data_IF_873400064069
#
_entry.id   IF_873400064069
#
_cell.length_a   1.000
_cell.length_b   1.000
_cell.length_c   1.000
_cell.angle_alpha   90.00
_cell.angle_beta   90.00
_cell.angle_gamma   90.00
#
_symmetry.space_group_name_H-M   'P 1'
#
loop_
_entity.id
_entity.type
_entity.pdbx_description
1 polymer ?
#
# COMPACT_ATOMS: atom_id res chain seq x y z
N UNK A 1 22.48 -15.96 -7.82
CA UNK A 1 21.20 -14.92 -7.24
C UNK A 1 20.45 -13.82 -7.95
N UNK A 2 18.95 -14.16 -7.79
CA UNK A 2 18.68 -13.35 -8.62
C UNK A 2 17.63 -12.15 -8.08
N UNK A 3 17.22 -11.18 -8.66
CA UNK A 3 16.52 -9.90 -7.58
C UNK A 3 16.26 -9.05 -8.68
N UNK A 4 14.93 -8.25 -8.12
CA UNK A 4 15.03 -7.05 -9.23
C UNK A 4 15.50 -6.03 -8.33
N UNK A 5 15.63 -4.83 -9.17
CA UNK A 5 15.99 -3.78 -8.26
C UNK A 5 15.14 -2.66 -9.09
N UNK A 6 15.07 -1.52 -8.82
CA UNK A 6 14.42 -0.76 -8.90
C UNK A 6 15.20 1.09 -8.83
N UNK A 7 14.85 1.86 -9.78
CA UNK A 7 15.53 3.49 -9.44
C UNK A 7 14.28 4.13 -8.95
N UNK A 8 12.77 3.53 -8.76
CA UNK A 8 11.48 4.10 -8.29
C UNK A 8 11.06 4.59 -9.55
N UNK A 9 11.46 4.41 -11.19
CA UNK A 9 10.78 4.97 -12.27
C UNK A 9 10.62 3.66 -13.11
N UNK A 10 11.75 2.52 -13.19
CA UNK A 10 11.15 0.99 -13.42
C UNK A 10 12.08 0.53 -12.70
N UNK A 11 11.49 -1.29 -13.47
CA UNK A 11 12.86 -2.01 -12.64
C UNK A 11 13.42 -3.24 -13.75
N UNK A 12 14.33 -3.36 -13.11
CA UNK A 12 15.44 -4.68 -13.61
C UNK A 12 15.69 -5.84 -12.75
N UNK A 13 15.61 -6.60 -13.73
CA UNK A 13 16.12 -8.10 -12.83
C UNK A 13 17.50 -7.88 -13.10
N UNK A 14 18.18 -8.06 -12.21
CA UNK A 14 19.55 -8.78 -11.56
C UNK A 14 19.97 -10.15 -11.29
N UNK A 15 20.95 -10.76 -12.70
CA UNK A 15 21.11 -12.11 -12.40
C UNK A 15 22.78 -12.30 -12.06
N UNK A 16 22.89 -12.82 -11.25
CA UNK A 16 23.98 -13.30 -10.46
C UNK A 16 24.65 -14.52 -10.75
N UNK A 17 25.88 -14.91 -11.02
CA UNK A 17 26.30 -16.33 -10.84
C UNK A 17 27.32 -16.37 -10.27
N UNK A 18 27.46 -16.66 -8.85
CA UNK A 18 27.93 -16.61 -7.81
C UNK A 18 28.86 -17.94 -7.39
N UNK A 19 30.10 -18.06 -6.95
CA UNK A 19 30.70 -19.57 -6.59
C UNK A 19 30.41 -19.63 -5.14
N UNK A 20 30.17 -20.69 -4.31
CA UNK A 20 29.73 -21.04 -3.20
C UNK A 20 30.11 -19.91 -1.99
N UNK A 21 31.77 -19.50 -2.08
CA UNK A 21 32.35 -18.96 -0.95
C UNK A 21 31.95 -17.35 -1.18
N UNK A 22 31.51 -17.11 -2.51
CA UNK A 22 31.16 -15.51 -2.37
C UNK A 22 29.61 -15.37 -2.11
N UNK A 23 28.88 -16.37 -1.93
CA UNK A 23 27.36 -16.02 -1.24
C UNK A 23 27.19 -15.51 -0.63
N UNK A 24 28.08 -15.37 1.24
CA UNK A 24 27.94 -15.25 2.12
C UNK A 24 27.90 -13.55 2.20
N UNK A 25 29.06 -13.21 1.54
CA UNK A 25 29.74 -12.30 1.57
C UNK A 25 28.73 -11.10 0.40
N UNK A 26 28.15 -11.53 -0.91
CA UNK A 26 27.78 -11.03 -1.18
C UNK A 26 25.42 -10.71 -0.38
N UNK A 27 25.23 -11.53 0.34
CA UNK A 27 23.76 -11.27 0.64
C UNK A 27 23.38 -10.74 1.65
N UNK A 28 25.07 -10.52 2.91
CA UNK A 28 25.19 -9.67 3.56
C UNK A 28 25.32 -8.03 3.44
N UNK A 29 24.94 -7.60 2.07
CA UNK A 29 24.66 -6.40 1.61
C UNK A 29 23.51 -6.35 0.60
N UNK A 30 23.49 -7.30 -0.07
CA UNK A 30 21.92 -7.19 -1.15
C UNK A 30 20.94 -7.96 -0.41
N UNK A 31 20.39 -7.01 0.29
CA UNK A 31 18.76 -6.89 1.20
C UNK A 31 17.92 -6.31 0.50
N UNK A 32 17.13 -7.04 0.68
CA UNK A 32 15.55 -6.00 0.92
C UNK A 32 15.48 -4.73 1.17
N UNK A 33 15.48 -3.56 0.22
CA UNK A 33 15.16 -2.38 0.64
C UNK A 33 16.44 -1.64 0.73
N UNK A 34 17.69 -2.29 0.79
CA UNK A 34 19.22 -1.91 0.79
C UNK A 34 19.42 -0.88 -0.78
N UNK A 35 20.47 0.39 -0.59
CA UNK A 35 20.52 1.64 -1.64
C UNK A 35 21.87 0.95 -2.23
N UNK A 36 21.63 0.47 -3.30
CA UNK A 36 23.17 0.09 -3.76
C UNK A 36 23.07 0.45 -5.43
N UNK A 37 24.53 0.75 -5.68
CA UNK A 37 24.82 0.84 -7.13
C UNK A 37 25.24 -0.46 -8.12
N UNK A 38 24.78 -1.04 -9.25
CA UNK A 38 25.29 -1.96 -9.72
C UNK A 38 26.02 -1.34 -10.97
N UNK A 39 27.16 -1.82 -11.58
CA UNK A 39 27.60 -1.40 -13.10
C UNK A 39 27.88 -3.61 -13.39
N UNK A 40 27.35 -3.50 -14.24
CA UNK A 40 26.92 -4.82 -15.15
C UNK A 40 26.56 -4.21 -16.29
N UNK A 41 26.40 -5.58 -17.40
CA UNK A 41 26.06 -5.33 -18.95
C UNK A 41 24.49 -5.83 -18.92
N UNK A 42 23.55 -5.25 -19.35
CA UNK A 42 22.34 -5.59 -19.84
C UNK A 42 22.39 -6.58 -20.96
N UNK A 43 21.57 -7.37 -21.19
CA UNK A 43 21.86 -8.54 -21.83
C UNK A 43 20.32 -8.83 -21.58
N UNK A 44 19.18 -9.67 -23.23
CA UNK A 44 18.45 -10.06 -22.90
C UNK A 44 18.74 -11.60 -22.75
N UNK A 45 17.89 -12.32 -21.39
CA UNK A 45 17.75 -13.62 -21.18
C UNK A 45 17.44 -14.41 -21.76
N UNK A 46 17.98 -15.28 -22.55
CA UNK A 46 17.32 -16.39 -23.74
C UNK A 46 16.72 -17.30 -22.19
N UNK A 47 16.38 -17.48 -21.26
CA UNK A 47 15.16 -18.46 -20.72
C UNK A 47 13.38 -17.53 -20.83
N UNK A 48 13.32 -16.26 -20.64
CA UNK A 48 12.43 -15.60 -20.50
C UNK A 48 12.45 -14.54 -21.33
N UNK A 49 13.84 -14.30 -22.13
CA UNK A 49 13.70 -12.82 -23.22
C UNK A 49 12.85 -11.75 -22.27
N UNK A 50 13.66 -11.70 -21.10
CA UNK A 50 13.71 -10.15 -20.31
C UNK A 50 14.78 -9.79 -20.61
N UNK A 51 15.01 -8.25 -20.56
CA UNK A 51 16.02 -7.55 -20.70
C UNK A 51 16.52 -7.24 -18.56
N UNK A 52 17.97 -8.03 -18.32
CA UNK A 52 18.40 -8.10 -17.40
C UNK A 52 19.62 -7.37 -17.29
N UNK A 53 20.30 -7.24 -16.09
CA UNK A 53 21.71 -6.95 -15.42
C UNK A 53 22.37 -7.97 -15.15
N UNK A 54 23.30 -8.25 -16.30
CA UNK A 54 24.06 -9.84 -15.80
C UNK A 54 26.04 -9.22 -16.25
N UNK A 55 26.62 -10.07 -16.04
CA UNK A 55 28.01 -10.00 -16.07
C UNK A 55 28.71 -8.62 -14.97
N UNK A 56 27.70 -9.06 -13.53
CA UNK A 56 28.04 -7.72 -12.65
C UNK A 56 29.86 -7.63 -12.64
N UNK A 57 29.93 -6.28 -12.63
CA UNK A 57 31.67 -5.96 -12.65
C UNK A 57 31.48 -5.18 -11.24
N UNK A 58 30.36 -4.44 -10.25
CA UNK A 58 30.51 -3.97 -9.61
C UNK A 58 29.51 -3.53 -8.75
N UNK A 59 29.69 -3.83 -7.52
CA UNK A 59 28.05 -3.10 -6.22
C UNK A 59 29.02 -2.09 -5.37
N UNK A 60 28.25 -1.07 -5.14
CA UNK A 60 28.32 -0.21 -4.33
C UNK A 60 27.39 0.39 -3.30
N UNK A 61 27.61 -0.24 -2.26
CA UNK A 61 26.56 0.43 -1.35
C UNK A 61 26.67 2.18 -1.23
N UNK A 62 25.40 2.65 -1.26
CA UNK A 62 24.85 4.02 -1.68
C UNK A 62 23.95 4.95 -0.24
N UNK A 63 23.70 6.06 -0.41
CA UNK A 63 22.93 6.45 0.81
C UNK A 63 21.48 6.84 0.14
N UNK A 64 20.52 5.97 1.05
CA UNK A 64 19.10 6.46 0.34
C UNK A 64 18.72 7.98 -0.09
N UNK A 65 18.58 8.04 -1.31
CA UNK A 65 17.93 8.87 -2.48
C UNK A 65 16.75 9.28 -2.01
N UNK A 66 15.95 8.56 -1.99
CA UNK A 66 14.01 8.68 -1.59
C UNK A 66 14.48 9.88 -0.83
N UNK A 67 13.41 11.16 -1.35
CA UNK A 67 12.80 11.96 -0.42
C UNK A 67 11.42 11.58 -0.19
N UNK A 68 11.28 11.38 1.34
CA UNK A 68 10.00 11.09 1.95
C UNK A 68 9.25 12.37 2.02
N UNK A 69 8.49 12.30 1.83
CA UNK A 69 7.32 13.47 2.22
C UNK A 69 6.96 13.41 3.38
N UNK A 70 6.94 14.65 4.40
CA UNK A 70 7.15 14.86 5.21
C UNK A 70 6.20 16.32 5.83
N UNK A 71 5.00 16.12 6.94
CA UNK A 71 4.65 17.03 6.93
C UNK A 71 5.16 17.98 8.10
N UNK A 72 5.77 19.24 7.98
CA UNK A 72 6.48 20.26 8.74
C UNK A 72 5.65 21.26 8.99
N UNK A 73 4.13 21.18 9.09
CA UNK A 73 3.41 21.98 9.70
C UNK A 73 3.37 21.90 11.15
N UNK A 74 3.65 23.46 12.22
CA UNK A 74 3.94 23.62 13.42
C UNK A 74 2.79 22.87 14.20
N UNK A 75 1.20 23.36 13.32
CA UNK A 75 0.24 22.50 13.89
C UNK A 75 -0.93 21.84 13.09
N UNK A 76 -0.60 20.67 13.68
CA UNK A 76 -1.12 19.26 12.95
C UNK A 76 -2.71 19.41 12.87
N UNK A 77 -3.07 19.02 11.12
CA UNK A 77 -4.75 19.03 11.01
C UNK A 77 -4.79 17.30 11.67
N UNK A 78 -6.15 17.19 11.80
CA UNK A 78 -6.68 15.65 12.05
C UNK A 78 -6.87 15.66 10.90
N UNK A 79 -7.08 14.51 10.33
CA UNK A 79 -7.56 13.67 8.95
C UNK A 79 -9.18 13.14 9.17
N UNK A 80 -10.28 14.05 9.04
CA UNK A 80 -11.14 13.20 9.77
C UNK A 80 -12.16 12.41 8.12
N UNK A 81 -11.79 12.72 7.30
CA UNK A 81 -12.58 12.19 6.14
C UNK A 81 -11.02 11.09 5.06
N UNK A 82 -10.67 10.08 5.24
CA UNK A 82 -9.83 9.54 4.76
C UNK A 82 -10.38 7.79 4.31
N UNK A 83 -10.23 7.72 3.20
CA UNK A 83 -10.32 6.33 2.58
C UNK A 83 -9.42 5.57 2.70
N UNK A 84 -9.47 3.85 2.69
CA UNK A 84 -8.24 3.26 2.71
C UNK A 84 -8.56 2.17 1.34
N UNK A 85 -7.92 1.34 0.82
CA UNK A 85 -8.06 -0.15 -0.03
C UNK A 85 -9.50 -0.49 -0.15
N UNK A 86 -10.19 -0.45 1.21
CA UNK A 86 -11.54 -0.76 1.62
C UNK A 86 -12.76 -0.27 0.60
N UNK A 87 -12.82 1.23 0.12
CA UNK A 87 -13.27 1.80 -0.54
C UNK A 87 -12.62 1.65 -2.20
N UNK A 88 -13.49 0.38 -2.92
CA UNK A 88 -13.08 0.19 -4.14
C UNK A 88 -13.39 1.43 -5.19
N UNK A 89 -12.34 1.34 -5.80
CA UNK A 89 -11.77 2.21 -7.18
C UNK A 89 -11.37 3.36 -6.70
N UNK A 90 -11.29 4.17 -5.06
CA UNK A 90 -10.83 4.94 -4.73
C UNK A 90 -9.77 4.58 -3.67
N UNK A 91 -9.62 4.37 -2.77
CA UNK A 91 -8.34 4.28 -1.69
C UNK A 91 -7.50 3.20 -2.44
N UNK A 92 -6.20 2.99 -2.35
CA UNK A 92 -4.97 2.07 -2.25
C UNK A 92 -4.43 2.14 -1.68
N UNK A 93 -4.34 2.76 -0.77
CA UNK A 93 -3.40 2.67 0.47
C UNK A 93 -3.94 1.71 1.39
N UNK A 94 -3.63 0.89 2.08
CA UNK A 94 -4.13 0.01 3.62
C UNK A 94 -3.90 0.75 5.02
N UNK A 95 -5.19 0.33 5.91
CA UNK A 95 -5.49 1.05 6.90
C UNK A 95 -4.07 1.03 7.86
N UNK A 96 -3.17 0.24 8.16
CA UNK A 96 -1.89 0.34 8.94
C UNK A 96 -1.09 1.56 8.24
N UNK A 97 -0.94 1.46 6.83
CA UNK A 97 -0.19 2.69 6.31
C UNK A 97 -0.27 4.25 6.84
N UNK A 98 -1.79 4.23 6.65
CA UNK A 98 -2.33 5.68 6.97
C UNK A 98 -1.93 6.00 8.24
N UNK A 99 -2.16 5.04 9.08
CA UNK A 99 -2.36 5.03 10.70
C UNK A 99 -0.79 5.51 11.04
N UNK A 100 -0.32 4.23 10.66
CA UNK A 100 1.26 4.54 10.73
C UNK A 100 1.87 6.34 10.30
N UNK A 101 1.30 6.15 8.83
CA UNK A 101 1.74 8.04 8.96
C UNK A 101 1.62 8.77 9.09
N UNK A 102 0.15 8.92 9.86
CA UNK A 102 -0.23 10.33 10.49
C UNK A 102 0.40 10.07 12.13
N UNK A 103 0.77 9.38 12.68
CA UNK A 103 1.35 8.75 13.64
C UNK A 103 2.85 9.71 13.41
N UNK A 104 3.44 9.41 12.43
CA UNK A 104 5.00 9.33 12.20
C UNK A 104 4.96 11.12 11.88
N UNK A 105 3.68 11.46 10.84
CA UNK A 105 3.84 12.71 11.20
C UNK A 105 3.70 14.22 12.57
N UNK A 106 3.20 13.20 13.51
CA UNK A 106 2.47 13.44 14.72
C UNK A 106 0.90 14.42 14.84
N UNK A 107 0.78 13.86 13.84
CA UNK A 107 -1.08 13.84 13.94
C UNK A 107 -1.86 13.80 15.18
N UNK A 108 -2.20 14.27 16.14
CA UNK A 108 -3.06 13.80 17.37
C UNK A 108 -4.10 12.65 16.92
N UNK A 109 -5.07 12.12 15.64
CA UNK A 109 -5.51 11.91 15.03
C UNK A 109 -5.52 11.57 13.78
N UNK A 110 -6.53 10.36 13.12
CA UNK A 110 -6.75 10.13 12.01
C UNK A 110 -8.05 9.24 12.23
N UNK A 111 -9.00 9.91 11.24
CA UNK A 111 -10.44 9.07 11.13
C UNK A 111 -9.92 7.73 9.50
N UNK A 112 -10.94 6.82 9.91
CA UNK A 112 -10.77 6.16 8.89
C UNK A 112 -12.20 5.55 8.35
N UNK A 113 -12.90 6.43 7.43
CA UNK A 113 -14.06 6.79 6.77
C UNK A 113 -14.50 6.35 5.50
N UNK A 114 -14.00 4.49 5.57
CA UNK A 114 -14.28 4.04 3.88
C UNK A 114 -16.17 3.97 3.58
N UNK A 115 -16.02 4.43 2.00
CA UNK A 115 -17.21 4.45 1.61
C UNK A 115 -18.22 2.63 1.78
N UNK A 116 -19.33 3.24 2.75
CA UNK A 116 -20.25 2.08 3.02
C UNK A 116 -19.64 1.22 4.00
N UNK A 117 -18.28 0.87 3.81
CA UNK A 117 -18.36 -0.34 4.74
C UNK A 117 -17.16 0.10 5.78
N UNK A 118 -16.81 -0.96 6.64
CA UNK A 118 -16.05 -0.90 7.80
C UNK A 118 -14.79 -1.67 8.12
N UNK A 119 -14.40 -2.79 7.16
CA UNK A 119 -13.49 -3.72 6.67
C UNK A 119 -11.92 -3.29 7.39
N UNK A 120 -11.85 -2.05 7.24
CA UNK A 120 -10.67 -1.77 7.51
C UNK A 120 -10.51 -1.67 9.11
N UNK A 121 -11.35 -1.40 9.78
CA UNK A 121 -11.43 -1.45 11.38
C UNK A 121 -10.46 -2.39 11.72
N UNK A 122 -10.52 -3.43 11.97
CA UNK A 122 -9.49 -4.33 13.02
C UNK A 122 -7.71 -4.39 12.19
N UNK A 123 -7.67 -4.00 11.19
CA UNK A 123 -6.32 -3.62 10.30
C UNK A 123 -5.85 -2.03 11.19
N UNK A 124 -6.60 -1.01 11.52
CA UNK A 124 -6.28 0.18 11.87
C UNK A 124 -6.25 -0.13 13.71
N UNK A 125 -7.24 -1.21 13.98
CA UNK A 125 -7.17 -1.47 15.65
C UNK A 125 -5.69 -2.25 16.03
N UNK A 126 -5.53 -3.00 15.23
CA UNK A 126 -4.18 -3.69 15.38
C UNK A 126 -2.41 -2.89 14.99
N UNK A 127 -2.81 -1.59 14.98
CA UNK A 127 -2.19 -0.80 14.95
C UNK A 127 -1.51 -0.33 15.98
N UNK A 128 -2.05 -0.32 17.23
CA UNK A 128 -1.69 -0.96 18.77
C UNK A 128 -1.35 -1.90 19.97
N UNK A 129 -1.59 -3.04 18.45
CA UNK A 129 -0.85 -4.27 19.22
C UNK A 129 0.46 -4.47 19.48
N UNK A 130 0.41 -5.04 20.88
CA UNK A 130 2.33 -4.91 21.71
C UNK A 130 2.70 -5.98 20.82
N UNK A 131 2.30 -6.40 19.48
CA UNK A 131 3.18 -7.66 18.58
C UNK A 131 2.51 -6.95 17.17
N UNK A 132 3.83 -6.50 16.77
CA UNK A 132 3.57 -6.23 15.58
C UNK A 132 2.54 -4.50 14.44
N UNK A 133 2.26 -4.13 15.89
CA UNK A 133 1.53 -2.73 15.84
C UNK A 133 2.65 -1.76 15.14
N UNK A 134 2.37 -0.35 15.21
CA UNK A 134 2.59 0.81 14.54
C UNK A 134 2.63 1.71 15.26
N UNK A 135 1.84 1.69 16.18
CA UNK A 135 1.68 2.73 17.44
C UNK A 135 1.79 2.53 18.60
N UNK A 136 3.14 2.94 19.47
CA UNK A 136 2.92 2.57 20.33
C UNK A 136 1.25 2.69 21.74
N UNK A 137 1.26 1.53 22.24
CA UNK A 137 -0.07 1.69 23.21
C UNK A 137 -0.38 2.59 24.35
N UNK A 138 0.47 3.03 24.80
CA UNK A 138 0.37 4.56 25.74
C UNK A 138 0.80 5.84 25.13
N UNK A 139 0.33 5.86 23.56
CA UNK A 139 0.44 6.79 22.89
C UNK A 139 -1.26 7.80 23.38
N UNK A 140 -0.86 9.31 22.97
CA UNK A 140 -2.20 10.25 22.88
C UNK A 140 -2.61 9.75 21.77
N UNK A 141 -2.32 9.32 20.33
CA UNK A 141 -2.51 9.31 19.07
C UNK A 141 -3.82 8.24 19.08
N UNK A 142 -4.81 8.76 18.24
CA UNK A 142 -6.28 8.03 18.52
C UNK A 142 -6.79 8.03 16.82
N UNK A 143 -6.75 6.89 16.67
CA UNK A 143 -8.27 6.51 15.68
C UNK A 143 -9.43 6.42 15.59
N UNK A 144 -10.11 7.54 14.73
CA UNK A 144 -11.56 7.75 14.85
C UNK A 144 -12.25 6.80 13.74
N UNK A 145 -12.98 5.61 14.15
CA UNK A 145 -13.55 5.00 13.50
C UNK A 145 -15.07 5.52 12.68
N UNK A 146 -14.99 5.85 11.80
CA UNK A 146 -16.48 6.10 10.86
C UNK A 146 -16.27 4.92 9.43
N UNK A 147 -17.85 5.99 8.71
CA UNK A 147 -18.11 5.05 7.63
C UNK A 147 -18.76 6.40 6.94
N UNK A 148 -18.55 6.34 5.27
CA UNK A 148 -19.38 7.41 4.37
C UNK A 148 -20.52 6.67 4.35
N UNK A 149 -21.83 7.27 4.63
CA UNK A 149 -22.62 6.16 4.61
C UNK A 149 -23.67 7.24 3.70
N UNK A 150 -24.62 6.05 2.84
CA UNK A 150 -25.47 6.20 1.72
C UNK A 150 -26.72 6.82 2.30
N UNK A 151 -27.32 7.92 2.16
CA UNK A 151 -28.83 8.06 2.56
C UNK A 151 -29.63 7.88 1.26
N UNK A 152 -29.97 6.95 1.50
CA UNK A 152 -31.01 6.36 0.47
C UNK A 152 -32.34 6.38 0.97
N UNK A 153 -33.38 6.86 0.01
CA UNK A 153 -34.83 6.70 -0.13
C UNK A 153 -35.52 5.43 -0.40
N UNK A 154 -35.89 4.77 0.51
CA UNK A 154 -35.95 3.46 0.24
C UNK A 154 -37.78 3.33 0.21
N UNK A 155 -38.77 4.41 -0.52
CA UNK A 155 -39.81 4.72 0.00
C UNK A 155 -39.63 4.66 -2.02
N UNK A 156 -38.50 5.09 -2.32
CA UNK A 156 -38.49 4.75 -4.28
C UNK A 156 -38.10 3.49 -4.61
N UNK A 157 -38.87 3.14 -5.46
CA UNK A 157 -38.10 2.13 -6.17
C UNK A 157 -36.88 1.95 -6.77
N UNK A 158 -36.26 1.16 -6.53
CA UNK A 158 -34.61 1.08 -7.12
C UNK A 158 -34.94 1.44 -8.58
N UNK A 159 -35.87 0.80 -9.40
CA UNK A 159 -35.85 0.48 -10.71
C UNK A 159 -37.00 1.09 -11.43
N UNK A 160 -37.28 2.54 -11.73
CA UNK A 160 -38.55 3.06 -12.18
C UNK A 160 -38.93 3.28 -13.69
N UNK A 161 -39.18 2.84 -14.21
CA UNK A 161 -39.41 2.83 -15.50
C UNK A 161 -41.11 3.59 -15.96
N UNK A 162 -41.37 4.30 -14.89
CA UNK A 162 -42.79 4.97 -15.09
C UNK A 162 -43.77 4.32 -14.45
N UNK A 163 -43.64 3.34 -13.77
CA UNK A 163 -45.02 3.07 -12.84
C UNK A 163 -43.99 1.91 -12.13
N UNK A 164 -44.41 2.05 -10.49
CA UNK A 164 -44.26 1.44 -9.52
C UNK A 164 -44.06 0.08 -9.47
N UNK A 165 -43.16 -0.32 -9.04
CA UNK A 165 -42.54 -1.93 -8.83
C UNK A 165 -42.88 -2.62 -7.29
N UNK A 166 -43.39 -3.77 -7.29
CA UNK A 166 -43.75 -4.01 -6.40
C UNK A 166 -42.31 -5.35 -5.50
N UNK A 167 -41.79 -5.35 -4.45
CA UNK A 167 -40.79 -5.90 -4.19
C UNK A 167 -41.25 -7.62 -4.07
N UNK A 168 -42.31 -7.88 -4.38
CA UNK A 168 -42.59 -9.30 -4.73
C UNK A 168 -42.51 -10.16 -5.92
N UNK A 169 -41.96 -9.81 -6.20
CA UNK A 169 -41.43 -10.23 -7.70
C UNK A 169 -40.27 -11.49 -8.08
N UNK A 170 -40.07 -12.10 -9.09
CA UNK A 170 -39.03 -12.38 -9.33
C UNK A 170 -37.43 -11.82 -9.77
N UNK A 171 -36.29 -11.41 -9.14
CA UNK A 171 -35.53 -10.62 -9.71
C UNK A 171 -34.32 -11.57 -9.94
N UNK A 172 -33.64 -10.48 -11.08
CA UNK A 172 -32.54 -11.10 -11.53
C UNK A 172 -31.51 -10.12 -10.64
N UNK A 173 -30.62 -10.19 -10.05
CA UNK A 173 -29.92 -9.37 -8.99
C UNK A 173 -28.08 -9.88 -10.42
N UNK A 174 -27.87 -8.69 -10.77
CA UNK A 174 -26.45 -8.52 -11.48
C UNK A 174 -25.76 -7.63 -10.96
N UNK A 175 -24.08 -7.62 -10.95
CA UNK A 175 -23.38 -6.87 -10.55
C UNK A 175 -22.65 -6.42 -12.30
N UNK A 176 -22.42 -5.52 -12.42
CA UNK A 176 -21.66 -5.09 -13.69
C UNK A 176 -19.86 -4.37 -13.19
N UNK A 177 -18.93 -5.06 -13.05
CA UNK A 177 -17.75 -4.46 -12.77
C UNK A 177 -17.04 -4.00 -14.32
N UNK A 178 -16.73 -2.77 -13.92
CA UNK A 178 -15.83 -2.02 -15.14
C UNK A 178 -14.78 -1.24 -15.22
#
# INVERSE_FOLDING_TARGET
>A
LIFPITDFTDSIVVKMFLRNEQVPEVTEHVKKGAFLKFRGVTTVDRFDSELTIASIAGIKKIANFTTARVDTTPQKRVELHCHTKMSDMDGVTDAKSLVKRAYEWGHPAIAITDHGVVQAFPEANHCFDAWGGCVPKDSDFKVLYGMEAYLVDDLKGMVTNGKGQKLDGRFVVFDIET
#
